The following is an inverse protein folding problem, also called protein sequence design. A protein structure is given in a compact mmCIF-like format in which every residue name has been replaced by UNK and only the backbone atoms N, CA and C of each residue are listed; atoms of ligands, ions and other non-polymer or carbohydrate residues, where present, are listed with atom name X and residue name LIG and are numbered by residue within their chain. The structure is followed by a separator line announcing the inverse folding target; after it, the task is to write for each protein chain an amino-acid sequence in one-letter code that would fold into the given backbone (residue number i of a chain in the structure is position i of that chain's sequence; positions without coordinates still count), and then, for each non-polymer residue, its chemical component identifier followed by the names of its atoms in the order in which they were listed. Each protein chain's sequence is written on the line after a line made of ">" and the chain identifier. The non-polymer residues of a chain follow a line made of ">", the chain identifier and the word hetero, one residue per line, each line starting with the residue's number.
data_IF_525848888594
#
_entry.id   IF_525848888594
#
_cell.length_a   1.000
_cell.length_b   1.000
_cell.length_c   1.000
_cell.angle_alpha   90.00
_cell.angle_beta   90.00
_cell.angle_gamma   90.00
#
_symmetry.space_group_name_H-M   'P 1'
#
loop_
_entity.id
_entity.type
_entity.pdbx_description
1 polymer ?
#
# COMPACT_ATOMS: atom_id res chain seq x y z
N UNK A 1 -15.49 -18.70 17.21
CA UNK A 1 -14.08 -18.82 17.46
C UNK A 1 -13.54 -19.10 15.81
N UNK A 2 -12.63 -18.74 15.88
CA UNK A 2 -11.06 -19.15 15.40
C UNK A 2 -10.78 -20.69 15.18
N UNK A 3 -11.54 -21.42 14.01
CA UNK A 3 -11.65 -22.93 13.83
C UNK A 3 -10.03 -22.97 12.92
N UNK A 4 -9.70 -24.09 12.51
CA UNK A 4 -8.25 -23.77 11.84
C UNK A 4 -8.73 -23.89 10.56
N UNK A 5 -9.65 -24.16 10.22
CA UNK A 5 -10.07 -24.13 8.70
C UNK A 5 -10.59 -22.27 8.37
N UNK A 6 -10.96 -21.93 9.36
CA UNK A 6 -11.17 -20.39 9.28
C UNK A 6 -9.52 -19.79 9.73
N UNK A 7 -8.44 -20.17 10.18
CA UNK A 7 -7.11 -19.62 9.99
C UNK A 7 -6.20 -20.01 8.58
N UNK A 8 -6.76 -21.25 8.36
CA UNK A 8 -6.22 -22.05 7.11
C UNK A 8 -7.26 -20.95 5.56
N UNK A 9 -8.14 -20.21 5.66
CA UNK A 9 -8.80 -19.84 4.55
C UNK A 9 -8.01 -18.68 4.95
N UNK A 10 -8.14 -17.51 6.19
CA UNK A 10 -7.34 -16.23 6.09
C UNK A 10 -5.88 -16.14 5.84
N UNK A 11 -5.55 -17.30 5.96
CA UNK A 11 -3.90 -17.20 5.48
C UNK A 11 -3.43 -17.36 4.25
N UNK A 12 -4.42 -18.22 3.16
CA UNK A 12 -4.93 -18.47 2.15
C UNK A 12 -5.04 -17.08 1.04
N UNK A 13 -6.25 -16.51 1.57
CA UNK A 13 -6.42 -15.27 0.77
C UNK A 13 -5.63 -14.06 1.38
N UNK A 14 -4.68 -14.02 2.55
CA UNK A 14 -3.56 -12.76 2.73
C UNK A 14 -2.53 -13.48 1.67
N UNK A 15 -2.14 -14.58 1.76
CA UNK A 15 -0.83 -15.34 0.79
C UNK A 15 -1.37 -14.71 -0.94
N UNK A 16 -2.29 -14.83 -1.09
CA UNK A 16 -2.82 -14.50 -2.60
C UNK A 16 -2.58 -12.66 -2.61
N UNK A 17 -3.44 -12.61 -1.83
CA UNK A 17 -3.15 -10.66 -2.03
C UNK A 17 -2.03 -10.54 -1.84
N UNK A 18 -0.97 -11.14 -1.40
CA UNK A 18 0.49 -10.80 -1.36
C UNK A 18 1.22 -11.25 -2.14
N UNK A 19 1.02 -12.13 -2.47
CA UNK A 19 1.54 -12.64 -4.01
C UNK A 19 1.12 -11.53 -5.34
N UNK A 20 0.16 -10.90 -5.66
CA UNK A 20 -0.86 -10.26 -6.94
C UNK A 20 -0.08 -8.55 -6.28
N UNK A 21 -0.07 -8.23 -4.86
CA UNK A 21 0.78 -6.64 -4.50
C UNK A 21 2.28 -7.25 -4.70
N UNK A 22 2.73 -7.81 -4.50
CA UNK A 22 4.36 -8.08 -4.85
C UNK A 22 4.64 -8.15 -6.38
N UNK A 23 3.88 -8.82 -7.09
CA UNK A 23 3.83 -8.41 -8.60
C UNK A 23 3.91 -7.15 -9.08
N UNK A 24 2.22 -6.18 -8.70
CA UNK A 24 2.08 -5.10 -8.91
C UNK A 24 3.51 -4.78 -8.36
N UNK A 25 3.78 -4.50 -7.15
CA UNK A 25 4.50 -3.75 -6.69
C UNK A 25 6.51 -4.03 -7.60
N UNK A 26 6.18 -4.81 -7.61
CA UNK A 26 7.68 -5.38 -8.99
C UNK A 26 7.13 -4.73 -10.36
N UNK A 27 6.11 -4.95 -10.78
CA UNK A 27 5.38 -4.21 -12.03
C UNK A 27 5.69 -2.86 -12.51
N UNK A 28 5.33 -2.12 -11.07
CA UNK A 28 5.45 -0.66 -11.03
C UNK A 28 6.84 -0.32 -11.40
N UNK A 29 7.96 -1.03 -10.48
CA UNK A 29 9.13 -0.83 -10.54
C UNK A 29 10.22 -0.68 -12.01
N UNK A 30 9.39 -1.83 -12.50
CA UNK A 30 9.65 -2.01 -13.69
C UNK A 30 9.40 -1.15 -14.95
N UNK A 31 8.09 -0.66 -14.95
CA UNK A 31 7.62 -0.15 -15.64
C UNK A 31 7.63 1.54 -15.28
N UNK A 32 8.08 1.77 -14.51
CA UNK A 32 8.75 3.68 -13.77
C UNK A 32 9.91 3.61 -13.67
N UNK A 33 10.55 4.04 -14.71
CA UNK A 33 12.16 3.97 -14.35
C UNK A 33 12.86 4.70 -13.49
N UNK A 34 12.01 5.62 -12.42
CA UNK A 34 12.37 6.60 -11.59
C UNK A 34 12.20 5.69 -10.46
N UNK A 35 13.36 5.26 -9.41
CA UNK A 35 12.92 4.35 -8.05
C UNK A 35 12.17 5.33 -7.14
N UNK A 36 12.00 5.97 -7.29
CA UNK A 36 11.40 7.22 -5.96
C UNK A 36 10.24 7.29 -6.21
N UNK A 37 10.25 7.46 -7.57
CA UNK A 37 8.64 7.58 -8.31
C UNK A 37 7.77 6.36 -8.10
N UNK A 38 8.59 5.28 -8.21
CA UNK A 38 7.84 3.74 -8.22
C UNK A 38 7.54 3.70 -6.72
N UNK A 39 8.40 4.04 -5.56
CA UNK A 39 7.98 3.88 -4.45
C UNK A 39 7.10 5.00 -3.74
N UNK A 40 7.08 5.90 -4.55
CA UNK A 40 5.40 6.66 -4.17
C UNK A 40 4.48 6.22 -5.00
N UNK A 41 4.56 5.70 -6.06
CA UNK A 41 3.63 5.62 -6.70
C UNK A 41 2.74 4.46 -6.38
N UNK A 42 3.69 3.28 -5.58
CA UNK A 42 3.35 2.20 -4.63
C UNK A 42 2.74 2.39 -3.54
N UNK A 43 3.31 3.15 -2.90
CA UNK A 43 2.85 3.53 -1.63
C UNK A 43 1.31 4.08 -1.47
N UNK A 44 1.25 5.43 -2.36
CA UNK A 44 -0.05 6.15 -2.98
C UNK A 44 -0.76 5.15 -3.09
N UNK A 45 -0.85 3.66 -4.40
CA UNK A 45 -1.85 3.21 -4.93
C UNK A 45 -2.59 2.08 -3.46
N UNK A 46 -1.22 1.88 -3.13
CA UNK A 46 -1.97 0.82 -1.33
C UNK A 46 -2.72 1.49 -0.69
N UNK A 47 -2.25 2.65 -0.29
CA UNK A 47 -2.95 3.69 0.49
C UNK A 47 -4.54 3.71 0.11
N UNK A 48 -4.74 4.11 -1.38
CA UNK A 48 -6.36 4.35 -1.94
C UNK A 48 -6.97 2.92 -1.36
N UNK A 49 -6.08 1.78 -2.10
CA UNK A 49 -6.79 0.55 -1.40
C UNK A 49 -6.94 0.07 -0.59
N UNK A 50 -6.28 0.26 0.36
CA UNK A 50 -6.10 0.18 2.27
C UNK A 50 -7.76 0.74 2.43
N UNK A 51 -7.51 2.46 2.02
CA UNK A 51 -9.08 3.07 2.42
C UNK A 51 -9.85 2.37 1.91
N UNK A 52 -9.94 1.79 0.49
CA UNK A 52 -11.30 1.15 0.04
C UNK A 52 -11.66 -0.33 0.92
N UNK A 53 -10.59 -0.64 0.94
CA UNK A 53 -10.64 -2.25 1.73
C UNK A 53 -11.19 -1.98 3.15
N UNK A 54 -11.24 -0.52 4.05
CA UNK A 54 -11.54 -0.79 5.28
C UNK A 54 -13.32 -0.67 4.93
N UNK A 55 -13.78 -0.27 4.05
CA UNK A 55 -15.30 0.11 4.13
C UNK A 55 -15.89 -1.56 3.17
N UNK A 56 -14.74 -2.57 2.60
CA UNK A 56 -15.85 -3.75 2.05
C UNK A 56 -15.72 -4.90 3.31
N UNK A 57 -16.33 -5.73 2.84
CA UNK A 57 -16.98 -7.26 3.84
C UNK A 57 -15.78 -7.02 4.37
N UNK A 58 -15.59 -7.97 5.20
CA UNK A 58 -14.18 -8.43 5.93
C UNK A 58 -13.80 -9.14 5.36
N UNK A 59 -13.82 -10.65 4.17
CA UNK A 59 -12.90 -11.32 3.65
C UNK A 59 -12.74 -10.37 2.43
N UNK A 60 -12.83 -9.50 2.25
CA UNK A 60 -12.40 -8.08 1.21
C UNK A 60 -11.43 -7.48 1.61
N UNK A 61 -11.67 -6.88 3.10
CA UNK A 61 -10.72 -6.02 4.14
C UNK A 61 -9.38 -6.80 4.23
N UNK A 62 -9.51 -8.07 4.33
CA UNK A 62 -8.14 -9.55 4.44
C UNK A 62 -7.72 -9.15 3.13
N UNK A 63 -7.85 -9.89 1.89
CA UNK A 63 -7.09 -9.77 0.56
C UNK A 63 -6.69 -8.66 0.21
N UNK A 64 -7.65 -7.64 0.31
CA UNK A 64 -7.55 -6.11 -0.51
C UNK A 64 -6.53 -5.54 0.34
N UNK A 65 -6.45 -5.50 1.32
CA UNK A 65 -6.08 -4.16 2.93
C UNK A 65 -4.75 -5.09 3.17
N UNK A 66 -4.84 -6.21 4.04
CA UNK A 66 -3.84 -7.27 4.58
C UNK A 66 -2.43 -7.75 3.70
N UNK A 67 -3.59 -8.46 2.73
CA UNK A 67 -2.55 -9.00 1.37
C UNK A 67 -2.33 -8.40 0.46
N UNK A 68 -3.02 -7.33 -0.21
CA UNK A 68 -2.74 -6.90 -1.77
C UNK A 68 -1.65 -5.34 -0.82
N UNK A 69 -2.68 -4.54 -0.65
CA UNK A 69 -2.01 -3.12 -0.30
C UNK A 69 -0.88 -3.51 0.52
N UNK A 70 -1.11 -4.16 1.81
CA UNK A 70 0.11 -4.42 2.74
C UNK A 70 1.31 -5.01 2.09
N UNK A 71 1.12 -5.80 0.51
CA UNK A 71 2.79 -6.28 -0.14
C UNK A 71 2.61 -5.23 -1.16
N UNK A 72 1.94 -4.53 -1.96
CA UNK A 72 2.14 -3.52 -2.72
C UNK A 72 3.14 -2.33 -2.11
N UNK A 73 2.41 -1.58 -0.95
CA UNK A 73 3.29 -0.53 0.10
C UNK A 73 4.38 -1.12 0.60
N UNK A 74 5.61 -0.12 0.64
CA UNK A 74 6.68 -0.85 0.96
C UNK A 74 7.65 0.61 1.97
N UNK A 75 7.61 0.02 3.39
CA UNK A 75 7.92 0.99 4.49
C UNK A 75 9.79 1.09 3.96
N UNK A 76 10.04 0.09 4.16
CA UNK A 76 11.33 -0.13 4.29
C UNK A 76 12.20 0.46 2.98
N UNK A 77 12.08 0.18 1.88
CA UNK A 77 12.23 0.89 0.67
C UNK A 77 12.13 2.46 1.15
N UNK A 78 11.44 2.70 0.94
CA UNK A 78 11.17 4.38 1.41
C UNK A 78 11.83 5.03 3.01
N UNK A 79 12.16 3.94 3.92
CA UNK A 79 13.27 4.25 4.99
C UNK A 79 14.64 4.24 4.52
N UNK A 80 14.82 3.24 3.79
CA UNK A 80 16.13 3.63 2.86
C UNK A 80 16.36 4.45 1.85
N UNK A 81 16.14 4.77 0.99
CA UNK A 81 15.85 5.82 -0.08
C UNK A 81 15.56 7.26 1.20
N UNK A 82 15.04 7.77 1.34
CA UNK A 82 15.27 8.36 2.83
C UNK A 82 16.50 8.62 3.87
N UNK A 83 16.91 7.40 4.01
CA UNK A 83 18.41 7.56 4.77
C UNK A 83 19.10 7.48 3.66
N UNK A 84 19.34 7.07 2.50
CA UNK A 84 19.99 7.74 1.13
C UNK A 84 20.41 9.53 0.83
N UNK A 85 19.16 10.04 0.98
CA UNK A 85 19.09 11.21 1.01
C UNK A 85 19.67 11.94 2.18
N UNK A 86 19.06 11.57 3.35
CA UNK A 86 20.46 11.89 4.25
C UNK A 86 21.49 12.29 4.23
N UNK A 87 21.50 11.04 4.14
CA UNK A 87 23.51 10.31 4.02
C UNK A 87 24.28 11.39 2.57
N UNK A 88 23.17 11.90 1.91
CA UNK A 88 23.75 12.38 0.60
C UNK A 88 23.96 13.93 1.05
N UNK A 89 23.16 14.23 1.99
CA UNK A 89 23.46 15.91 2.49
C UNK A 89 22.17 16.86 2.07
N UNK A 90 21.02 15.53 1.11
CA UNK A 90 20.05 16.40 0.70
C UNK A 90 18.93 16.29 1.72
N UNK A 91 18.91 16.90 2.64
CA UNK A 91 18.10 16.85 3.69
C UNK A 91 16.74 17.50 3.04
N UNK A 92 16.74 18.51 2.40
CA UNK A 92 15.25 19.29 1.39
C UNK A 92 14.60 18.02 0.86
N UNK A 93 15.23 17.44 -0.03
CA UNK A 93 14.77 16.72 -0.78
C UNK A 93 14.30 15.38 -0.25
N UNK A 94 14.97 15.06 1.22
CA UNK A 94 14.20 14.04 1.77
C UNK A 94 12.95 13.80 2.56
N UNK A 95 13.11 15.76 3.29
CA UNK A 95 11.89 16.21 3.82
C UNK A 95 10.70 16.12 3.23
N UNK A 96 11.09 16.83 1.58
CA UNK A 96 9.58 16.76 0.46
C UNK A 96 9.60 15.85 0.62
N UNK A 97 10.06 14.44 0.30
CA UNK A 97 9.83 13.04 -0.11
C UNK A 97 8.38 12.65 0.43
N UNK A 98 9.54 12.98 1.88
CA UNK A 98 8.51 12.39 3.55
C UNK A 98 7.10 12.66 3.38
N UNK A 99 6.84 14.68 2.89
CA UNK A 99 5.89 15.40 3.47
C UNK A 99 4.91 14.78 2.20
N UNK A 100 5.45 14.86 0.85
CA UNK A 100 4.35 13.84 -0.01
C UNK A 100 3.91 13.08 -0.05
N UNK A 101 4.77 11.64 0.07
CA UNK A 101 4.01 10.16 0.17
C UNK A 101 3.41 10.58 1.55
N UNK A 102 3.45 10.96 2.67
CA UNK A 102 2.85 11.43 4.19
C UNK A 102 1.02 11.91 3.74
N UNK A 103 1.60 13.12 3.19
CA UNK A 103 0.31 14.12 2.50
C UNK A 103 -0.27 13.42 1.33
N UNK A 104 -0.07 13.04 0.97
CA UNK A 104 -0.46 12.27 -0.69
C UNK A 104 -1.46 10.61 -0.11
N UNK A 105 -0.23 9.81 0.77
CA UNK A 105 -0.66 9.04 1.02
C UNK A 105 -2.21 9.13 2.23
N UNK A 106 -2.48 10.25 2.76
CA UNK A 106 -3.86 10.19 3.77
C UNK A 106 -4.71 10.63 2.12
N UNK A 107 -4.52 11.78 1.50
CA UNK A 107 -5.39 11.70 0.58
C UNK A 107 -6.43 10.78 -0.12
N UNK A 108 -5.36 9.86 -0.31
CA UNK A 108 -5.05 8.66 -0.93
C UNK A 108 -6.33 7.51 -0.45
N UNK A 109 -5.91 7.69 1.17
CA UNK A 109 -6.82 6.70 2.24
C UNK A 109 -8.13 7.02 1.96
N UNK A 110 -8.06 8.47 2.04
CA UNK A 110 -9.49 9.29 2.00
C UNK A 110 -10.35 8.95 0.77
N UNK A 111 -10.32 9.35 -0.52
CA UNK A 111 -10.63 9.04 -1.37
C UNK A 111 -11.15 7.47 -2.07
N UNK A 112 -9.78 6.42 -1.39
CA UNK A 112 -10.41 5.15 -1.10
C UNK A 112 -11.23 4.92 -0.58
N UNK A 113 -11.77 5.03 0.49
CA UNK A 113 -12.65 5.41 1.36
C UNK A 113 -14.01 5.61 1.17
N UNK A 114 -13.80 7.23 0.32
CA UNK A 114 -15.42 7.39 0.32
C UNK A 114 -15.77 6.02 -1.37
N UNK A 115 -15.10 5.84 -2.08
CA UNK A 115 -15.14 5.32 -3.23
C UNK A 115 -15.68 3.72 -2.60
N UNK A 116 -15.32 3.31 -1.50
CA UNK A 116 -15.65 2.40 -1.27
C UNK A 116 -16.81 2.32 0.09
N UNK A 117 -17.08 3.46 0.21
CA UNK A 117 -18.76 3.60 0.79
C UNK A 117 -19.72 3.70 -0.07
N UNK A 118 -19.24 4.73 -1.59
CA UNK A 118 -20.29 4.56 -2.29
C UNK A 118 -20.31 2.64 -2.61
N UNK A 119 -19.26 2.01 -3.30
CA UNK A 119 -19.36 0.80 -3.66
C UNK A 119 -20.24 -0.31 -2.70
N UNK A 120 -20.18 -0.16 -1.08
CA UNK A 120 -20.29 -0.81 -0.41
C UNK A 120 -21.92 -0.66 0.55
N UNK A 121 -21.80 0.65 0.67
CA UNK A 121 -23.08 1.11 1.45
C UNK A 121 -24.42 1.72 0.33
N UNK A 122 -24.07 1.83 -0.38
CA UNK A 122 -24.97 2.32 -1.64
C UNK A 122 -25.84 0.97 -2.10
#
# INVERSE_FOLDING_TARGET
>A
MASWLGLALTLAVVFVGGVLGGMSRFALTKLIGNAHAATFAANTVACTIAGFAVTAPVPWQIALGAGFAGALSTWSTLARELGDLIAAGRHREALRYALRTAVLGIVAVWFGMRWGLRAFAG
#
